data_IF_802858202942
#
_entry.id   IF_802858202942
#
_cell.length_a   1.000
_cell.length_b   1.000
_cell.length_c   1.000
_cell.angle_alpha   90.00
_cell.angle_beta   90.00
_cell.angle_gamma   90.00
#
_symmetry.space_group_name_H-M   'P 1'
#
loop_
_entity.id
_entity.type
_entity.pdbx_description
1 polymer ?
#
# COMPACT_ATOMS: atom_id res chain seq x y z
N UNK A 1 10.66 -28.10 19.51
CA UNK A 1 10.16 -26.87 19.37
C UNK A 1 9.26 -26.77 17.66
N UNK A 2 8.01 -26.28 17.63
CA UNK A 2 7.36 -26.33 16.41
C UNK A 2 7.73 -24.87 15.57
N UNK A 3 9.09 -25.36 14.42
CA UNK A 3 8.84 -24.01 13.73
C UNK A 3 7.84 -23.94 12.72
N UNK A 4 6.89 -22.83 13.28
CA UNK A 4 6.28 -22.11 12.64
C UNK A 4 6.65 -21.34 11.40
N UNK A 5 6.01 -21.73 10.18
CA UNK A 5 6.65 -20.65 9.31
C UNK A 5 6.27 -19.03 9.62
N UNK A 6 6.90 -18.30 8.98
CA UNK A 6 6.33 -16.87 9.03
C UNK A 6 4.99 -16.85 8.23
N UNK A 7 4.46 -16.14 8.60
CA UNK A 7 3.00 -15.58 7.59
C UNK A 7 2.92 -14.71 6.89
N UNK A 8 3.12 -14.35 6.09
CA UNK A 8 3.60 -13.20 5.02
C UNK A 8 2.44 -12.97 4.03
N UNK A 9 2.27 -11.37 4.03
CA UNK A 9 1.12 -11.14 3.59
C UNK A 9 1.49 -10.11 2.76
N UNK A 10 0.68 -9.68 1.22
CA UNK A 10 1.16 -8.80 -0.07
C UNK A 10 0.26 -7.84 0.06
N UNK A 11 0.38 -6.45 0.07
CA UNK A 11 -0.75 -5.80 -0.25
C UNK A 11 -0.47 -4.60 -1.23
N UNK A 12 -0.98 -5.17 -2.57
CA UNK A 12 -0.73 -4.24 -3.94
C UNK A 12 -1.40 -3.22 -4.20
N UNK A 13 -1.13 -2.18 -4.72
CA UNK A 13 -2.12 -1.13 -5.08
C UNK A 13 -1.09 0.66 -5.78
N UNK A 14 -1.82 1.36 -6.45
CA UNK A 14 -1.24 2.55 -6.54
C UNK A 14 -1.04 3.46 -5.95
N UNK A 15 -1.83 3.60 -4.67
CA UNK A 15 -1.27 4.52 -3.49
C UNK A 15 -1.09 5.83 -4.03
N UNK A 16 -1.53 6.38 -4.80
CA UNK A 16 -1.96 7.41 -5.57
C UNK A 16 -2.70 8.11 -5.78
N UNK A 17 -3.18 9.29 -4.57
CA UNK A 17 -2.22 9.04 -2.99
C UNK A 17 -3.15 8.49 -2.15
N UNK A 18 -1.62 7.65 -1.47
CA UNK A 18 -2.17 7.23 -0.23
C UNK A 18 -3.07 8.03 0.98
N UNK A 19 -3.90 7.08 1.75
CA UNK A 19 -4.90 8.14 2.14
C UNK A 19 -4.94 6.99 3.66
N UNK A 20 -5.48 7.64 4.63
CA UNK A 20 -5.53 6.92 5.77
C UNK A 20 -6.48 5.78 6.19
N UNK A 21 -7.30 5.32 5.07
CA UNK A 21 -8.08 4.03 4.86
C UNK A 21 -6.92 2.99 4.43
N UNK A 22 -6.10 3.31 3.49
CA UNK A 22 -4.91 2.55 3.38
C UNK A 22 -3.80 2.41 4.54
N UNK A 23 -3.59 3.42 5.50
CA UNK A 23 -2.77 2.82 6.21
C UNK A 23 -3.52 2.20 8.10
N UNK A 24 -5.00 2.38 7.70
CA UNK A 24 -5.52 1.92 8.75
C UNK A 24 -5.88 0.12 8.24
N UNK A 25 -5.61 -0.36 7.07
CA UNK A 25 -5.53 -1.20 6.20
C UNK A 25 -4.19 -1.94 6.70
N UNK A 26 -3.00 -1.21 6.64
CA UNK A 26 -2.07 -1.68 6.72
C UNK A 26 -1.39 -2.19 8.18
N UNK A 27 -2.18 -1.36 8.64
CA UNK A 27 -2.02 -1.42 10.51
C UNK A 27 -3.02 -2.88 11.07
N UNK A 28 -4.15 -2.67 10.35
CA UNK A 28 -4.53 -4.40 10.94
C UNK A 28 -3.96 -5.44 10.43
N UNK A 29 -3.26 -5.19 8.97
CA UNK A 29 -2.97 -6.67 8.77
C UNK A 29 -1.51 -6.76 9.90
N UNK A 30 -0.98 -5.83 10.03
CA UNK A 30 0.58 -6.16 11.10
C UNK A 30 0.18 -6.80 12.23
N UNK A 31 -1.54 -6.81 12.72
CA UNK A 31 -1.47 -7.64 13.75
C UNK A 31 -2.15 -9.12 13.44
N UNK A 32 -1.88 -9.52 12.27
CA UNK A 32 -2.45 -10.77 11.44
C UNK A 32 -1.21 -11.55 10.93
N UNK A 33 -0.52 -10.92 10.81
CA UNK A 33 1.04 -11.49 9.84
C UNK A 33 1.86 -10.88 10.25
N UNK A 34 3.34 -11.88 10.21
CA UNK A 34 4.29 -11.51 10.92
C UNK A 34 5.39 -10.55 10.31
N UNK A 35 5.28 -10.44 8.25
CA UNK A 35 5.07 -9.78 7.58
C UNK A 35 4.61 -9.13 6.51
N UNK A 36 4.67 -7.96 6.08
CA UNK A 36 3.66 -7.00 5.29
C UNK A 36 4.69 -6.74 3.80
N UNK A 37 3.56 -6.98 2.76
CA UNK A 37 5.58 -6.23 1.87
C UNK A 37 3.45 -5.70 0.87
N UNK A 38 3.89 -4.24 0.94
CA UNK A 38 3.15 -3.15 0.64
C UNK A 38 3.73 -3.33 -1.49
N UNK A 39 2.93 -3.65 -2.62
CA UNK A 39 3.62 -4.01 -3.36
C UNK A 39 3.09 -2.51 -4.51
N UNK A 40 3.54 -1.19 -4.87
CA UNK A 40 3.49 -0.35 -5.09
C UNK A 40 3.40 -0.03 -6.40
N UNK A 41 2.23 -0.34 -7.29
CA UNK A 41 2.44 0.04 -8.46
C UNK A 41 2.29 1.24 -8.77
N UNK A 42 3.55 1.62 -10.16
CA UNK A 42 3.71 2.72 -10.81
C UNK A 42 3.03 2.65 -11.88
N UNK A 43 1.90 3.54 -12.42
CA UNK A 43 1.10 3.72 -13.41
C UNK A 43 2.03 4.90 -14.18
N UNK A 44 2.57 4.49 -14.96
CA UNK A 44 3.30 6.48 -15.47
C UNK A 44 2.40 6.91 -16.44
N UNK A 45 1.21 6.38 -16.82
CA UNK A 45 0.33 7.12 -17.80
C UNK A 45 -1.00 7.70 -16.98
N UNK A 46 -0.90 7.74 -15.39
CA UNK A 46 -1.82 8.61 -14.61
C UNK A 46 -0.95 10.17 -14.95
N UNK A 47 -1.58 10.57 -16.17
CA UNK A 47 -0.88 12.22 -16.30
C UNK A 47 -1.88 13.01 -15.07
N UNK A 48 -1.52 13.57 -13.93
CA UNK A 48 -1.96 14.21 -12.74
C UNK A 48 -2.52 15.54 -13.61
N UNK A 49 -3.18 15.87 -14.04
CA UNK A 49 -3.75 17.33 -14.76
C UNK A 49 -3.92 18.19 -13.78
N UNK A 50 -2.52 18.53 -13.46
CA UNK A 50 -2.26 19.84 -11.95
C UNK A 50 -2.88 20.99 -12.92
N UNK A 51 -4.11 21.33 -12.78
CA UNK A 51 -5.02 22.80 -12.78
C UNK A 51 -4.06 24.18 -12.37
N UNK A 52 -2.69 23.84 -12.81
CA UNK A 52 -2.35 25.60 -12.86
C UNK A 52 -3.25 26.53 -13.14
N UNK A 53 -3.60 26.78 -12.50
CA UNK A 53 -4.73 27.93 -12.58
C UNK A 53 -3.72 29.26 -13.02
N UNK A 54 -3.27 29.45 -13.90
CA UNK A 54 -2.80 30.88 -14.46
C UNK A 54 -3.37 31.71 -14.68
N UNK A 55 -3.83 33.39 -14.09
CA UNK A 55 -4.32 34.24 -14.65
C UNK A 55 -5.65 34.36 -13.89
#
# INVERSE_FOLDING_TARGET
>A
MTQSNPSIAIYPGTFDPITLGHENIAHRATRIFDKIIVAVASNPSKKCFSLLRRG
#
